data_IF_942000739355
#
_entry.id   IF_942000739355
#
_cell.length_a   1.000
_cell.length_b   1.000
_cell.length_c   1.000
_cell.angle_alpha   90.00
_cell.angle_beta   90.00
_cell.angle_gamma   90.00
#
_symmetry.space_group_name_H-M   'P 1'
#
loop_
_entity.id
_entity.type
_entity.pdbx_description
1 polymer ?
#
# COMPACT_ATOMS: atom_id res chain seq x y z
N UNK A 1 -5.35 -15.40 -4.80
CA UNK A 1 -5.25 -13.91 -3.88
C UNK A 1 -5.93 -14.36 -2.51
N UNK A 2 -5.90 -14.83 -1.29
CA UNK A 2 -6.25 -15.11 -0.16
C UNK A 2 -6.60 -13.88 0.86
N UNK A 3 -6.64 -12.68 0.78
CA UNK A 3 -6.89 -11.46 1.47
C UNK A 3 -7.40 -10.32 0.20
N UNK A 4 -8.59 -9.62 0.62
CA UNK A 4 -9.33 -8.20 0.07
C UNK A 4 -8.18 -7.42 -0.35
N UNK A 5 -6.87 -8.09 -0.06
CA UNK A 5 -5.78 -7.02 -0.25
C UNK A 5 -5.06 -7.05 -2.11
N UNK A 6 -4.88 -5.56 -2.31
CA UNK A 6 -4.04 -5.89 -3.64
C UNK A 6 -3.06 -5.11 -3.26
N UNK A 7 -1.99 -5.04 -4.27
CA UNK A 7 -0.34 -4.33 -4.19
C UNK A 7 0.15 -4.53 -5.88
N UNK A 8 -0.31 -3.15 -6.20
CA UNK A 8 0.11 -2.83 -7.71
C UNK A 8 1.49 -1.92 -7.49
N UNK A 9 2.19 -2.50 -8.49
CA UNK A 9 3.78 -1.76 -8.60
C UNK A 9 3.73 -0.95 -9.68
N UNK A 10 4.26 0.89 -9.61
CA UNK A 10 4.32 1.65 -10.81
C UNK A 10 5.37 2.67 -10.35
N UNK A 11 5.40 3.93 -11.26
CA UNK A 11 6.38 5.04 -11.26
C UNK A 11 5.02 5.94 -11.18
N UNK A 12 5.18 6.18 -9.81
CA UNK A 12 4.17 7.91 -9.39
C UNK A 12 4.98 8.66 -10.11
N UNK A 13 3.78 9.34 -10.91
CA UNK A 13 4.94 11.26 -10.91
C UNK A 13 5.03 11.78 -9.82
N UNK A 14 4.79 11.69 -8.79
CA UNK A 14 5.34 11.79 -7.26
C UNK A 14 6.54 11.67 -6.69
N UNK A 15 6.53 10.40 -7.30
CA UNK A 15 7.86 9.34 -6.12
C UNK A 15 9.05 9.40 -7.93
N UNK A 16 10.49 9.68 -7.54
CA UNK A 16 11.80 9.44 -8.26
C UNK A 16 11.68 7.59 -8.37
N UNK A 17 11.03 6.85 -7.84
CA UNK A 17 11.82 5.48 -7.98
C UNK A 17 10.05 4.48 -8.03
N UNK A 18 10.19 3.33 -8.61
CA UNK A 18 9.33 2.89 -7.99
C UNK A 18 8.48 2.62 -6.83
N UNK A 19 6.87 3.10 -6.78
CA UNK A 19 6.59 3.18 -6.17
C UNK A 19 4.87 1.36 -5.85
N UNK A 20 4.58 1.38 -4.23
CA UNK A 20 3.91 0.53 -4.69
C UNK A 20 3.05 0.80 -3.82
N UNK A 21 1.67 0.45 -4.29
CA UNK A 21 0.16 0.74 -3.78
C UNK A 21 -0.71 -0.63 -3.17
N UNK A 22 -1.00 -0.27 -1.51
CA UNK A 22 -2.17 -1.19 -1.02
C UNK A 22 -3.65 -1.06 -1.33
N UNK A 23 -4.31 -2.02 -1.79
CA UNK A 23 -5.54 -1.69 -1.27
C UNK A 23 -6.08 -2.53 -1.05
N UNK A 24 -7.01 -2.46 -0.07
CA UNK A 24 -8.09 -3.46 0.51
C UNK A 24 -9.64 -3.25 -0.31
N UNK A 25 -10.37 -4.51 -0.87
CA UNK A 25 -11.85 -3.77 -1.17
C UNK A 25 -11.71 -3.14 -2.52
N UNK A 26 -10.67 -2.65 -3.23
CA UNK A 26 -10.35 -1.89 -4.22
C UNK A 26 -10.61 -0.46 -3.67
N UNK A 27 -10.41 -0.37 -2.32
CA UNK A 27 -9.83 0.91 -1.51
C UNK A 27 -8.45 1.29 -1.64
N UNK A 28 -7.87 2.22 -2.49
CA UNK A 28 -6.55 2.80 -1.94
C UNK A 28 -6.14 3.00 -0.19
N UNK A 29 -5.73 2.06 0.29
CA UNK A 29 -5.14 2.27 1.55
C UNK A 29 -3.82 3.11 2.04
N UNK A 30 -2.97 3.08 1.43
CA UNK A 30 -1.47 3.51 1.40
C UNK A 30 -0.60 3.62 0.46
N UNK A 31 0.38 3.91 0.19
CA UNK A 31 1.62 3.54 -0.76
C UNK A 31 3.02 3.46 -0.07
N UNK A 32 3.99 2.78 -0.50
CA UNK A 32 5.01 2.72 -0.08
C UNK A 32 6.06 3.04 -1.47
N UNK A 33 6.92 3.82 -0.74
CA UNK A 33 7.91 4.69 -1.92
C UNK A 33 9.85 4.43 -0.84
N UNK A 34 10.39 4.30 -1.67
CA UNK A 34 11.85 3.88 -1.49
C UNK A 34 12.75 5.39 -1.76
N UNK A 35 12.12 6.45 -2.05
CA UNK A 35 13.11 7.62 -2.60
C UNK A 35 14.33 7.83 -2.29
N UNK A 36 14.08 8.13 -0.49
CA UNK A 36 14.95 8.51 0.48
C UNK A 36 16.26 7.30 0.72
N UNK A 37 16.07 5.81 -0.08
CA UNK A 37 16.81 5.07 -0.24
C UNK A 37 16.58 3.61 0.91
N UNK A 38 16.82 2.47 0.67
CA UNK A 38 16.80 1.12 1.19
C UNK A 38 16.35 1.12 2.71
N UNK A 39 17.01 1.89 3.57
CA UNK A 39 16.87 2.08 4.63
C UNK A 39 15.81 2.80 5.57
N UNK A 40 15.68 3.76 4.74
CA UNK A 40 14.69 4.87 4.64
C UNK A 40 13.16 4.66 4.00
N UNK A 41 12.62 3.00 3.68
CA UNK A 41 11.33 3.17 3.15
C UNK A 41 10.01 3.98 4.13
N UNK A 42 9.52 4.88 3.03
CA UNK A 42 8.36 5.36 3.86
C UNK A 42 6.76 4.94 3.24
N UNK A 43 6.08 5.14 4.64
CA UNK A 43 4.47 5.05 3.98
C UNK A 43 3.90 5.73 4.47
N UNK A 44 2.64 6.19 2.88
CA UNK A 44 1.95 7.27 2.87
C UNK A 44 0.45 6.94 2.98
N UNK A 45 -0.20 7.22 4.00
CA UNK A 45 -1.73 6.85 4.16
C UNK A 45 -2.51 7.69 3.66
N UNK A 46 -3.67 7.36 2.75
CA UNK A 46 -5.01 8.42 2.06
C UNK A 46 -5.72 8.39 3.32
N UNK A 47 -6.15 9.30 4.02
CA UNK A 47 -6.87 9.54 4.99
C UNK A 47 -8.25 10.43 4.71
N UNK A 48 -7.72 11.08 3.04
CA UNK A 48 -8.86 11.87 2.61
C UNK A 48 -9.71 11.22 1.41
N UNK A 49 -11.32 11.20 1.29
CA UNK A 49 -11.49 11.44 0.24
C UNK A 49 -12.17 10.64 -0.89
N UNK A 50 -12.18 9.15 -0.03
CA UNK A 50 -13.23 8.57 -0.81
C UNK A 50 -14.06 7.86 -0.55
N UNK A 51 -15.35 8.18 0.81
CA UNK A 51 -16.60 7.84 0.53
C UNK A 51 -16.98 6.97 -0.91
N UNK A 52 -16.59 5.61 -0.89
CA UNK A 52 -16.95 4.28 -2.04
C UNK A 52 -18.48 4.84 -1.54
N UNK A 53 -19.47 4.65 -2.98
CA UNK A 53 -20.82 4.52 -2.62
C UNK A 53 -21.02 3.04 -1.74
N UNK A 54 -20.69 2.30 -1.31
CA UNK A 54 -20.68 1.55 -0.23
C UNK A 54 -20.09 1.62 0.51
N UNK A 55 -20.67 1.25 1.62
CA UNK A 55 -19.11 1.70 2.89
C UNK A 55 -18.29 0.55 3.13
N UNK A 56 -17.51 0.35 2.74
CA UNK A 56 -16.15 -0.44 2.87
C UNK A 56 -15.80 -0.70 4.39
N UNK A 57 -15.83 -1.00 5.40
CA UNK A 57 -15.50 -1.42 6.51
C UNK A 57 -14.31 -1.50 6.28
N UNK A 58 -13.40 -0.89 6.92
CA UNK A 58 -11.88 -0.90 6.91
C UNK A 58 -11.16 -1.22 7.96
N UNK A 59 -11.39 -2.81 8.37
CA UNK A 59 -11.50 -3.50 9.00
C UNK A 59 -10.77 -4.72 8.79
N UNK A 60 -9.50 -5.75 9.30
CA UNK A 60 -8.78 -6.62 9.22
C UNK A 60 -7.79 -6.80 9.69
N UNK A 61 -7.64 -8.14 9.79
CA UNK A 61 -6.54 -8.99 10.96
C UNK A 61 -4.90 -8.18 10.31
N UNK A 62 -4.59 -7.69 11.87
CA UNK A 62 -3.28 -7.02 11.88
C UNK A 62 -2.13 -7.62 11.65
N UNK A 63 -2.23 -9.22 11.39
CA UNK A 63 -1.00 -9.59 11.53
C UNK A 63 -1.04 -9.84 9.80
N UNK A 64 -1.95 -9.88 9.08
CA UNK A 64 -2.50 -10.11 7.32
C UNK A 64 -1.56 -8.73 7.06
N UNK A 65 -2.29 -7.97 7.46
CA UNK A 65 -1.85 -5.99 7.15
C UNK A 65 -0.05 -6.08 7.20
N UNK A 66 0.73 -6.42 8.56
CA UNK A 66 2.11 -6.40 8.73
C UNK A 66 2.86 -7.20 7.58
N UNK A 67 1.84 -8.52 7.74
CA UNK A 67 2.15 -9.59 6.42
C UNK A 67 2.94 -9.23 4.54
N UNK A 68 1.62 -8.52 4.73
CA UNK A 68 1.77 -7.11 3.36
C UNK A 68 2.13 -6.24 3.38
N UNK A 69 2.57 -5.80 4.65
CA UNK A 69 3.84 -4.10 4.44
C UNK A 69 5.00 -5.09 4.32
N UNK A 70 5.83 -6.29 4.87
CA UNK A 70 6.56 -7.23 5.09
C UNK A 70 6.99 -7.14 3.35
N UNK A 71 6.32 -7.94 3.01
CA UNK A 71 6.52 -8.75 1.66
C UNK A 71 6.47 -7.39 0.55
N UNK A 72 5.39 -6.47 0.61
CA UNK A 72 5.41 -5.53 -0.20
C UNK A 72 7.25 -4.82 -0.20
N UNK A 73 7.30 -4.39 0.96
CA UNK A 73 8.69 -3.51 1.21
C UNK A 73 10.02 -4.47 0.75
N UNK A 74 9.72 -5.94 0.97
CA UNK A 74 10.71 -6.75 0.04
C UNK A 74 10.83 -6.84 -0.98
N UNK A 75 9.60 -6.71 -1.86
CA UNK A 75 9.70 -6.54 -3.17
C UNK A 75 9.97 -5.29 -3.60
N UNK A 76 9.62 -4.25 -3.13
CA UNK A 76 9.86 -2.77 -3.50
C UNK A 76 11.58 -3.00 -3.89
N UNK A 77 12.39 -3.75 -2.65
CA UNK A 77 13.45 -3.71 -2.01
C UNK A 77 14.63 -4.36 -3.64
N UNK A 78 13.80 -5.37 -3.95
CA UNK A 78 14.56 -6.45 -5.09
C UNK A 78 14.80 -5.03 -6.18
#
# INVERSE_FOLDING_TARGET
MKNDFSVDFFSDSRYEKLTAEISYKGQILCQINKDKGPNEVEIEFFNDSRLLAEEVEMKFPLDVFISILNETKLELLN
#
